data_IF_098114916512
#
_entry.id   IF_098114916512
#
_cell.length_a   1.000
_cell.length_b   1.000
_cell.length_c   1.000
_cell.angle_alpha   90.00
_cell.angle_beta   90.00
_cell.angle_gamma   90.00
#
_symmetry.space_group_name_H-M   'P 1'
#
loop_
_entity.id
_entity.type
_entity.pdbx_description
1 polymer ?
#
# COMPACT_ATOMS: atom_id res chain seq x y z
N UNK A 1 -0.67 -21.57 0.36
CA UNK A 1 -1.39 -20.72 1.70
C UNK A 1 -1.44 -19.38 0.71
N UNK A 2 -2.83 -19.31 0.87
CA UNK A 2 -3.22 -18.23 0.39
C UNK A 2 -2.88 -17.19 0.99
N UNK A 3 -2.52 -16.04 -0.30
CA UNK A 3 -1.92 -14.73 -0.03
C UNK A 3 -2.68 -14.07 0.40
N UNK A 4 -2.38 -13.48 1.59
CA UNK A 4 -3.66 -12.30 2.07
C UNK A 4 -3.10 -10.90 1.70
N UNK A 5 -4.13 -10.21 0.68
CA UNK A 5 -4.37 -9.09 0.02
C UNK A 5 -5.22 -8.12 0.90
N UNK A 6 -5.16 -6.89 0.52
CA UNK A 6 -5.80 -5.38 1.74
C UNK A 6 -6.44 -5.02 0.22
N UNK A 7 -7.41 -4.46 0.67
CA UNK A 7 -7.66 -3.39 -0.06
C UNK A 7 -7.21 -2.05 -0.03
N UNK A 8 -7.12 -0.88 -1.44
CA UNK A 8 -6.44 0.13 -0.34
C UNK A 8 -7.38 1.01 0.81
N UNK A 9 -8.33 1.04 0.87
CA UNK A 9 -9.11 1.22 2.17
C UNK A 9 -8.54 0.82 3.36
N UNK A 10 -8.28 -0.82 3.34
CA UNK A 10 -8.17 -1.07 4.21
C UNK A 10 -6.21 -1.01 4.85
N UNK A 11 -5.56 -0.63 3.71
CA UNK A 11 -4.20 -0.06 3.28
C UNK A 11 -3.88 1.25 4.81
N UNK A 12 -5.46 1.73 3.33
CA UNK A 12 -5.31 3.36 4.86
C UNK A 12 -5.93 3.72 5.99
N UNK A 13 -6.97 2.75 6.67
CA UNK A 13 -7.07 2.64 7.94
C UNK A 13 -5.97 1.87 8.87
N UNK A 14 -5.28 0.82 7.72
CA UNK A 14 -4.07 0.13 8.59
C UNK A 14 -3.05 1.26 9.20
N UNK A 15 -2.32 1.62 7.92
CA UNK A 15 -1.65 3.14 8.27
C UNK A 15 -1.88 3.98 8.47
N UNK A 16 -2.82 4.50 8.52
CA UNK A 16 -3.29 5.97 8.76
C UNK A 16 -3.51 7.05 8.05
N UNK A 17 -2.79 6.28 6.80
CA UNK A 17 -2.73 7.56 5.21
C UNK A 17 -3.89 7.58 5.07
N UNK A 18 -4.31 8.91 4.08
CA UNK A 18 -5.68 9.02 3.21
C UNK A 18 -5.66 8.10 2.23
N UNK A 19 -6.78 7.22 1.82
CA UNK A 19 -6.91 6.73 0.60
C UNK A 19 -5.97 7.25 -0.61
N UNK A 20 -6.46 8.78 -1.10
CA UNK A 20 -5.70 9.25 -1.33
C UNK A 20 -4.37 9.31 -2.04
N UNK A 21 -3.51 9.17 -0.35
CA UNK A 21 -2.27 9.08 -0.42
C UNK A 21 -2.07 7.65 -1.03
N UNK A 22 -2.53 6.67 -0.18
CA UNK A 22 -2.57 5.26 -0.64
C UNK A 22 -2.48 4.70 -2.04
N UNK A 23 -3.20 5.38 -2.74
CA UNK A 23 -3.58 5.27 -3.96
C UNK A 23 -2.46 6.09 -5.02
N UNK A 24 -1.88 7.36 -4.60
CA UNK A 24 -0.56 8.00 -5.19
C UNK A 24 0.39 7.10 -4.74
N UNK A 25 0.89 6.60 -3.75
CA UNK A 25 2.11 5.75 -3.66
C UNK A 25 1.55 4.43 -4.55
N UNK A 26 0.60 3.91 -5.07
CA UNK A 26 0.74 2.60 -5.63
C UNK A 26 0.80 3.17 -7.38
N UNK A 27 0.00 4.24 -8.01
CA UNK A 27 0.76 5.30 -9.16
C UNK A 27 2.23 5.41 -9.23
N UNK A 28 2.45 5.78 -8.02
CA UNK A 28 3.73 6.31 -8.07
C UNK A 28 5.07 5.29 -8.09
N UNK A 29 4.24 3.36 -8.14
CA UNK A 29 5.01 2.36 -8.12
C UNK A 29 5.73 1.99 -6.50
N UNK A 30 5.52 2.46 -5.40
CA UNK A 30 5.66 2.77 -4.04
C UNK A 30 5.11 1.17 -4.00
N UNK A 31 4.11 1.23 -4.34
CA UNK A 31 3.16 0.16 -3.36
C UNK A 31 2.67 -1.16 -4.88
N UNK A 32 3.34 -2.14 -4.87
CA UNK A 32 2.79 -2.60 -6.06
C UNK A 32 1.12 -3.83 -5.48
N UNK A 33 0.67 -3.59 -6.93
CA UNK A 33 -0.21 -4.48 -6.34
C UNK A 33 0.01 -5.98 -6.42
N UNK A 34 -1.24 -6.96 -6.18
CA UNK A 34 -1.17 -7.83 -6.60
C UNK A 34 -1.54 -8.25 -7.77
N UNK A 35 -0.50 -9.06 -8.32
CA UNK A 35 -0.40 -9.32 -9.77
C UNK A 35 -1.94 -9.79 -10.79
N UNK A 36 -2.93 -10.11 -9.96
CA UNK A 36 -4.38 -10.68 -10.07
C UNK A 36 -4.86 -9.41 -10.53
N UNK A 37 -4.86 -8.25 -9.99
CA UNK A 37 -6.21 -7.05 -9.81
C UNK A 37 -6.04 -6.39 -11.07
N UNK A 38 -6.20 -7.47 -12.24
CA UNK A 38 -6.81 -6.25 -13.29
C UNK A 38 -8.08 -6.23 -13.44
N UNK A 39 -8.49 -5.73 -12.33
CA UNK A 39 -9.91 -5.50 -11.63
C UNK A 39 -10.28 -3.90 -11.10
N UNK A 40 -11.43 -3.43 -11.26
CA UNK A 40 -11.53 -2.44 -10.61
C UNK A 40 -11.24 -1.79 -9.31
N UNK A 41 -11.31 -2.86 -8.59
CA UNK A 41 -10.66 -3.08 -7.24
C UNK A 41 -8.86 -3.75 -6.70
N UNK A 42 -8.05 -2.89 -6.92
CA UNK A 42 -6.38 -2.96 -6.77
C UNK A 42 -6.06 -3.39 -4.94
N UNK A 43 -5.48 -4.48 -5.27
CA UNK A 43 -5.47 -4.88 -3.74
C UNK A 43 -3.86 -5.24 -3.61
N UNK A 44 -3.55 -5.06 -2.79
CA UNK A 44 -1.93 -5.08 -1.60
C UNK A 44 -1.56 -6.16 -1.30
N UNK A 45 -0.71 -6.95 -1.41
CA UNK A 45 -0.25 -8.09 -1.19
C UNK A 45 0.40 -7.63 0.80
N UNK A 46 0.07 -8.28 1.57
CA UNK A 46 0.25 -8.16 2.75
C UNK A 46 1.86 -7.72 3.37
N UNK A 47 2.30 -8.60 2.70
CA UNK A 47 4.18 -8.53 2.24
C UNK A 47 4.70 -7.09 1.53
N UNK A 48 3.89 -6.86 0.81
CA UNK A 48 3.84 -5.62 0.46
C UNK A 48 3.56 -4.39 1.09
N UNK A 49 2.08 -4.20 1.65
CA UNK A 49 2.25 -3.78 2.68
C UNK A 49 3.09 -3.26 3.81
N UNK A 50 3.42 -4.51 4.60
CA UNK A 50 4.55 -4.55 5.82
C UNK A 50 5.85 -3.53 5.32
N UNK A 51 6.51 -4.02 4.15
CA UNK A 51 7.64 -2.94 3.37
C UNK A 51 7.26 -1.85 3.32
N UNK A 52 6.29 -1.41 2.82
CA UNK A 52 5.46 -0.14 2.67
C UNK A 52 5.55 0.68 3.93
N UNK A 53 5.00 0.00 4.95
CA UNK A 53 4.77 0.56 6.30
C UNK A 53 6.28 0.58 6.88
N UNK A 54 7.13 -0.09 6.66
CA UNK A 54 9.13 -0.02 7.13
C UNK A 54 9.15 1.06 6.70
N UNK A 55 9.08 0.95 5.57
CA UNK A 55 9.78 2.34 4.66
C UNK A 55 9.24 3.74 5.22
N UNK A 56 8.32 3.80 5.45
CA UNK A 56 7.47 5.04 5.95
C UNK A 56 8.08 5.31 7.58
N UNK A 57 8.15 3.97 8.54
CA UNK A 57 8.22 4.35 9.49
C UNK A 57 9.91 5.29 9.58
N UNK A 58 10.01 4.86 8.73
CA UNK A 58 11.86 5.31 8.84
C UNK A 58 12.13 6.42 7.78
N UNK A 59 11.36 6.95 7.24
CA UNK A 59 10.91 8.59 6.38
C UNK A 59 10.00 8.80 7.07
N UNK A 60 9.93 9.41 8.17
CA UNK A 60 8.67 9.86 8.62
C UNK A 60 8.63 11.93 8.01
N UNK A 61 8.01 11.81 7.04
CA UNK A 61 8.73 13.07 6.21
C UNK A 61 9.23 13.88 6.69
N UNK A 62 10.40 14.73 6.02
CA UNK A 62 11.28 15.52 5.44
C UNK A 62 12.68 15.69 6.38
N UNK A 63 13.52 14.92 6.06
CA UNK A 63 14.93 15.74 5.52
C UNK A 63 15.35 16.52 4.52
N UNK A 64 14.98 17.63 4.10
CA UNK A 64 15.22 18.34 2.97
C UNK A 64 15.88 19.13 3.73
#
# INVERSE_FOLDING_TARGET
>A
MSATTYTLKEVAERTGYALEDVRHAVERGDLALAQDTGSEDPRVPRTELERWQESVKHDPAGDN
#
